data_IF_429127212594
#
_entry.id   IF_429127212594
#
_cell.length_a   1.000
_cell.length_b   1.000
_cell.length_c   1.000
_cell.angle_alpha   90.00
_cell.angle_beta   90.00
_cell.angle_gamma   90.00
#
_symmetry.space_group_name_H-M   'P 1'
#
loop_
_entity.id
_entity.type
_entity.pdbx_description
1 polymer ?
#
# COMPACT_ATOMS: atom_id res chain seq x y z
N UNK A 1 23.99 -6.93 12.51
CA UNK A 1 23.35 -7.37 11.22
C UNK A 1 23.54 -8.78 10.73
N UNK A 2 22.65 -9.23 10.36
CA UNK A 2 22.76 -10.89 9.79
C UNK A 2 23.64 -10.41 8.13
N UNK A 3 24.40 -10.56 8.11
CA UNK A 3 24.81 -10.45 6.50
C UNK A 3 23.92 -11.15 5.16
N UNK A 4 23.55 -12.66 5.77
CA UNK A 4 23.20 -14.20 5.31
C UNK A 4 22.00 -14.25 5.20
N UNK A 5 20.80 -13.37 5.60
CA UNK A 5 19.37 -13.30 5.63
C UNK A 5 18.99 -12.96 6.41
N UNK A 6 17.10 -11.67 5.45
CA UNK A 6 16.65 -11.48 6.36
C UNK A 6 15.78 -12.18 6.24
N UNK A 7 14.12 -12.05 7.62
CA UNK A 7 13.10 -13.00 7.02
C UNK A 7 12.45 -12.06 5.50
N UNK A 8 11.28 -12.35 4.91
CA UNK A 8 10.35 -12.58 4.01
C UNK A 8 9.40 -11.39 4.46
N UNK A 9 8.78 -10.76 3.92
CA UNK A 9 7.76 -9.97 4.27
C UNK A 9 6.60 -10.24 5.41
N UNK A 10 6.58 -11.77 4.87
CA UNK A 10 5.08 -12.40 5.79
C UNK A 10 5.67 -13.44 6.32
N UNK A 11 6.99 -13.57 6.37
CA UNK A 11 7.28 -14.59 7.55
C UNK A 11 7.49 -14.30 8.63
N UNK A 12 7.05 -13.20 9.15
CA UNK A 12 6.88 -13.05 10.54
C UNK A 12 6.60 -11.39 10.29
N UNK A 13 5.01 -11.12 11.69
CA UNK A 13 4.85 -10.35 11.60
C UNK A 13 5.30 -8.52 11.88
N UNK A 14 6.34 -9.17 12.46
CA UNK A 14 7.45 -7.98 13.11
C UNK A 14 8.54 -7.96 12.46
N UNK A 15 9.13 -8.15 11.47
CA UNK A 15 10.61 -8.45 11.06
C UNK A 15 10.77 -6.80 10.71
N UNK A 16 12.16 -6.49 10.99
CA UNK A 16 12.80 -5.26 11.04
C UNK A 16 12.81 -4.15 9.29
N UNK A 17 12.30 -4.96 8.43
CA UNK A 17 11.87 -4.43 7.18
C UNK A 17 9.90 -4.24 6.87
N UNK A 18 9.53 -5.15 7.79
CA UNK A 18 8.03 -4.48 7.41
C UNK A 18 7.76 -3.69 8.56
N UNK A 19 8.25 -3.94 9.93
CA UNK A 19 7.99 -3.26 10.90
C UNK A 19 8.49 -1.57 10.32
N UNK A 20 9.33 -1.24 9.63
CA UNK A 20 9.89 -0.13 9.20
C UNK A 20 9.11 0.49 8.11
N UNK A 21 8.74 0.02 7.58
CA UNK A 21 7.85 0.42 6.10
C UNK A 21 6.17 0.81 6.79
N UNK A 22 5.83 -0.04 7.78
CA UNK A 22 4.55 -0.17 8.63
C UNK A 22 4.82 1.39 9.21
N UNK A 23 5.44 1.62 9.99
CA UNK A 23 5.80 3.33 10.81
C UNK A 23 5.84 4.14 10.15
N UNK A 24 6.85 3.93 8.88
CA UNK A 24 7.03 5.14 8.21
C UNK A 24 5.63 5.59 7.11
N UNK A 25 4.79 4.77 6.80
CA UNK A 25 3.84 4.53 5.86
C UNK A 25 2.59 5.16 6.84
N UNK A 26 2.33 4.28 8.27
CA UNK A 26 1.50 5.32 9.04
C UNK A 26 1.78 6.95 9.44
N UNK A 27 3.16 7.19 9.42
CA UNK A 27 3.51 8.78 9.89
C UNK A 27 3.13 9.53 8.51
N UNK A 28 3.40 9.22 7.23
CA UNK A 28 3.34 9.47 6.08
C UNK A 28 2.06 9.99 5.85
N UNK A 29 1.12 8.66 5.98
CA UNK A 29 -0.17 8.66 5.90
C UNK A 29 -1.33 10.14 6.88
N UNK A 30 -0.81 9.74 8.25
CA UNK A 30 -1.26 10.80 8.79
C UNK A 30 -1.11 12.21 8.65
N UNK A 31 0.27 12.37 8.00
CA UNK A 31 0.52 13.95 7.68
C UNK A 31 0.04 14.34 6.29
N UNK A 32 -0.54 13.46 5.57
CA UNK A 32 -1.46 13.72 3.95
C UNK A 32 -2.50 14.61 4.53
N UNK A 33 -2.60 15.82 3.37
CA UNK A 33 -4.04 16.30 3.46
C UNK A 33 -4.34 16.61 1.75
N UNK A 34 -5.57 17.29 1.79
CA UNK A 34 -6.17 18.08 0.48
C UNK A 34 -6.25 16.24 0.06
N UNK A 35 -6.13 16.36 -1.59
CA UNK A 35 -6.52 15.45 -2.19
C UNK A 35 -5.49 14.45 -1.85
N UNK A 36 -5.47 12.78 -1.32
CA UNK A 36 -4.83 12.07 -2.19
C UNK A 36 -4.59 11.22 -2.95
N UNK A 37 -3.50 11.25 -3.59
CA UNK A 37 -3.75 10.13 -5.12
C UNK A 37 -3.10 8.71 -4.53
N UNK A 38 -3.25 7.87 -5.35
CA UNK A 38 -3.02 6.31 -4.62
C UNK A 38 -2.93 5.70 -5.95
N UNK A 39 -1.85 4.99 -6.21
CA UNK A 39 -1.91 4.52 -8.22
C UNK A 39 -1.88 2.56 -7.50
N UNK A 40 -2.45 2.27 -8.31
CA UNK A 40 -2.41 0.63 -7.99
C UNK A 40 -2.51 -0.04 -9.10
N UNK A 41 -1.75 -1.34 -9.30
CA UNK A 41 -2.06 -1.91 -10.46
C UNK A 41 -2.71 -2.76 -10.92
N UNK A 42 -3.46 -2.34 -11.89
CA UNK A 42 -4.95 -2.87 -12.66
C UNK A 42 -4.77 -5.07 -12.76
N UNK A 43 -3.34 -5.25 -13.22
CA UNK A 43 -2.95 -6.20 -14.21
C UNK A 43 -2.33 -6.65 -12.98
N UNK A 44 -2.26 -6.44 -12.12
CA UNK A 44 -1.71 -7.44 -10.60
C UNK A 44 -2.32 -8.38 -10.19
N UNK A 45 -1.52 -9.72 -10.47
CA UNK A 45 -2.46 -11.27 -9.37
C UNK A 45 -2.93 -10.61 -8.42
N UNK A 46 -4.36 -11.50 -7.97
CA UNK A 46 -5.10 -11.22 -6.40
C UNK A 46 -5.43 -9.84 -6.64
N UNK A 47 -5.67 -9.25 -8.21
CA UNK A 47 -6.76 -7.80 -7.94
C UNK A 47 -6.13 -6.59 -7.35
N UNK A 48 -6.56 -5.45 -7.46
CA UNK A 48 -6.69 -4.16 -7.73
C UNK A 48 -5.90 -3.47 -6.14
N UNK A 49 -6.29 -4.17 -5.53
CA UNK A 49 -6.27 -4.04 -3.41
C UNK A 49 -5.88 -4.96 -2.71
N UNK A 50 -4.77 -5.52 -2.35
CA UNK A 50 -4.43 -6.73 -1.78
C UNK A 50 -5.14 -6.34 -0.28
N UNK A 51 -5.51 -7.11 0.35
CA UNK A 51 -6.51 -6.94 1.95
C UNK A 51 -5.15 -6.84 2.34
N UNK A 52 -3.73 -7.22 2.24
CA UNK A 52 -2.67 -7.41 3.35
C UNK A 52 -1.90 -6.29 2.78
N UNK A 53 -2.34 -5.16 2.03
CA UNK A 53 -1.30 -4.29 1.61
C UNK A 53 -1.12 -3.29 2.92
N UNK A 54 -0.36 -2.31 2.63
CA UNK A 54 -0.05 -1.41 3.36
C UNK A 54 -0.49 -0.52 3.38
N UNK A 55 -0.78 -0.21 2.18
CA UNK A 55 -2.15 1.19 2.08
C UNK A 55 -3.79 0.75 2.64
N UNK A 56 -4.07 -0.21 2.66
CA UNK A 56 -4.99 -0.98 3.80
C UNK A 56 -4.92 -1.25 4.48
N UNK A 57 -4.10 -2.02 5.53
CA UNK A 57 -3.48 -1.95 6.65
C UNK A 57 -3.43 -1.01 7.86
N UNK A 58 -2.82 0.33 7.08
CA UNK A 58 -1.55 0.73 7.92
C UNK A 58 -2.21 2.37 7.16
N UNK A 59 -1.93 2.55 6.15
CA UNK A 59 -1.90 4.18 5.21
C UNK A 59 -3.53 4.66 5.28
N UNK A 60 -4.61 3.89 4.93
CA UNK A 60 -6.17 4.36 5.11
C UNK A 60 -6.58 4.62 6.47
N UNK A 61 -6.65 3.41 7.53
CA UNK A 61 -6.49 3.71 8.90
C UNK A 61 -6.08 4.95 9.62
N UNK A 62 -4.20 5.37 9.32
CA UNK A 62 -3.64 6.47 9.68
C UNK A 62 -4.01 7.47 8.89
N UNK A 63 -4.78 8.17 8.45
CA UNK A 63 -5.36 9.09 7.39
C UNK A 63 -5.66 9.96 8.54
N UNK A 64 -5.58 11.48 8.67
CA UNK A 64 -6.09 12.22 9.22
C UNK A 64 -7.53 12.85 8.56
N UNK A 65 -9.03 12.66 8.87
CA UNK A 65 -10.00 12.71 8.45
C UNK A 65 -10.23 13.62 7.95
N UNK A 66 -10.02 14.77 8.66
CA UNK A 66 -10.52 16.32 8.53
C UNK A 66 -9.53 16.90 8.18
N UNK A 67 -8.01 16.51 7.51
CA UNK A 67 -7.15 16.86 6.83
C UNK A 67 -6.92 16.36 5.13
N UNK A 68 -7.36 15.56 5.23
CA UNK A 68 -7.71 14.58 3.57
C UNK A 68 -9.57 14.97 2.99
N UNK A 69 -9.27 15.27 1.94
CA UNK A 69 -10.94 16.28 1.14
C UNK A 69 -11.45 15.29 0.79
N UNK A 70 -10.32 14.06 0.03
CA UNK A 70 -10.39 13.38 -1.35
C UNK A 70 -9.66 12.38 -1.52
N UNK A 71 -9.63 10.92 -1.81
CA UNK A 71 -8.67 9.96 -1.95
C UNK A 71 -9.21 9.31 -3.83
N UNK A 72 -7.86 9.69 -4.48
CA UNK A 72 -8.37 9.64 -5.68
C UNK A 72 -7.78 8.04 -5.97
N UNK A 73 -7.97 7.08 -6.65
CA UNK A 73 -7.18 5.85 -7.28
C UNK A 73 -6.68 6.16 -8.61
N UNK A 74 -6.17 5.51 -9.01
CA UNK A 74 -5.19 5.60 -10.12
C UNK A 74 -5.21 4.51 -10.54
N UNK A 75 -5.77 3.62 -11.27
CA UNK A 75 -5.64 2.15 -11.40
C UNK A 75 -5.10 2.19 -12.69
N UNK A 76 -4.03 1.67 -12.69
CA UNK A 76 -2.93 1.45 -13.96
C UNK A 76 -2.39 -0.20 -14.59
N UNK A 77 -2.88 -0.37 -15.88
CA UNK A 77 -2.63 -1.41 -16.31
C UNK A 77 -1.62 -1.45 -17.04
N UNK A 78 -0.84 -2.58 -16.94
CA UNK A 78 -0.35 -3.37 -18.27
C UNK A 78 -0.75 -2.80 -19.78
N UNK A 79 0.47 -1.70 -20.61
CA UNK A 79 -0.06 -1.53 -21.63
C UNK A 79 -0.07 -2.40 -22.54
N UNK A 80 -0.10 -3.99 -22.72
CA UNK A 80 0.32 -5.10 -23.51
C UNK A 80 -0.64 -6.35 -22.83
N UNK A 81 -0.77 -5.89 -21.09
CA UNK A 81 -1.90 -7.16 -20.75
C UNK A 81 -3.41 -7.06 -20.97
N UNK A 82 -4.34 -8.28 -21.13
CA UNK A 82 -5.90 -8.33 -21.17
C UNK A 82 -6.35 -7.52 -19.77
N UNK A 83 -7.16 -6.34 -20.55
CA UNK A 83 -7.34 -6.36 -18.72
C UNK A 83 -8.14 -7.20 -18.09
N UNK A 84 -7.90 -6.96 -16.80
CA UNK A 84 -8.74 -8.39 -15.90
C UNK A 84 -9.88 -7.78 -15.60
N UNK A 85 -11.11 -8.02 -15.76
CA UNK A 85 -12.42 -7.20 -15.26
C UNK A 85 -12.51 -7.17 -13.86
N UNK A 86 -12.47 -5.67 -13.34
CA UNK A 86 -13.74 -5.76 -12.60
C UNK A 86 -14.70 -5.99 -11.47
N UNK A 87 -14.70 -7.45 -11.41
CA UNK A 87 -15.84 -8.23 -10.64
C UNK A 87 -15.66 -8.18 -9.37
#
# INVERSE_FOLDING_TARGET
MNPDSCPAWDECDHNPISSFWKKASATFAKSSCGIVKVMLNGSADGGVARKESILRTVEIPSMNQNAVSEIQFWIMDNVMAPRQKFM
#
